data_IF_886944407450
#
_entry.id   IF_886944407450
#
_cell.length_a   1.000
_cell.length_b   1.000
_cell.length_c   1.000
_cell.angle_alpha   90.00
_cell.angle_beta   90.00
_cell.angle_gamma   90.00
#
_symmetry.space_group_name_H-M   'P 1'
#
loop_
_entity.id
_entity.type
_entity.pdbx_description
1 polymer ?
#
# COMPACT_ATOMS: atom_id res chain seq x y z
N UNK A 1 -9.04 -58.63 17.83
CA UNK A 1 -8.52 -58.90 16.55
C UNK A 1 -8.36 -57.60 15.72
N UNK A 2 -10.05 -57.17 15.37
CA UNK A 2 -10.09 -56.33 15.12
C UNK A 2 -9.72 -54.78 14.97
N UNK A 3 -9.94 -54.46 17.02
CA UNK A 3 -8.95 -53.32 17.10
C UNK A 3 -7.57 -53.01 16.86
N UNK A 4 -7.10 -54.29 16.88
CA UNK A 4 -5.27 -54.52 16.87
C UNK A 4 -4.65 -54.17 15.24
N UNK A 5 -5.66 -54.32 14.09
CA UNK A 5 -5.70 -53.91 12.83
C UNK A 5 -6.06 -52.60 12.46
N UNK A 6 -7.43 -52.33 13.11
CA UNK A 6 -7.65 -50.79 13.03
C UNK A 6 -6.63 -49.75 14.15
N UNK A 7 -6.06 -50.38 14.39
CA UNK A 7 -4.69 -49.37 15.14
C UNK A 7 -3.82 -49.12 14.32
N UNK A 8 -3.10 -50.67 13.75
CA UNK A 8 -2.54 -50.38 12.89
C UNK A 8 -2.74 -49.61 11.96
N UNK A 9 -3.59 -49.72 11.39
CA UNK A 9 -3.74 -48.61 9.65
C UNK A 9 -4.22 -47.55 10.06
N UNK A 10 -4.41 -47.16 11.00
CA UNK A 10 -4.60 -45.68 12.04
C UNK A 10 -2.73 -45.25 11.50
N UNK A 11 -2.25 -46.14 12.24
CA UNK A 11 -0.71 -45.68 12.69
C UNK A 11 -0.21 -45.21 11.10
N UNK A 12 -0.44 -46.51 10.56
CA UNK A 12 0.05 -46.17 9.54
C UNK A 12 -0.23 -45.20 8.25
N UNK A 13 -1.61 -45.01 8.46
CA UNK A 13 -2.45 -43.74 7.58
C UNK A 13 -1.68 -42.24 8.40
N UNK A 14 -1.54 -42.61 9.54
CA UNK A 14 -1.08 -41.19 10.48
C UNK A 14 0.50 -40.88 9.89
N UNK A 15 1.36 -42.11 9.74
CA UNK A 15 2.95 -42.27 9.47
C UNK A 15 2.84 -41.98 7.70
N UNK A 16 1.96 -41.82 6.94
CA UNK A 16 1.64 -41.33 5.51
C UNK A 16 1.59 -40.23 5.47
N UNK A 17 0.91 -39.73 6.59
CA UNK A 17 0.08 -38.22 6.40
C UNK A 17 1.54 -37.12 7.09
N UNK A 18 2.31 -37.92 8.49
CA UNK A 18 3.40 -37.12 9.08
C UNK A 18 4.69 -37.25 7.74
N UNK A 19 4.51 -38.39 6.92
CA UNK A 19 5.81 -38.27 6.16
C UNK A 19 5.42 -37.20 4.89
N UNK A 20 4.45 -36.97 4.63
CA UNK A 20 3.70 -36.33 3.34
C UNK A 20 4.17 -34.44 3.72
N UNK A 21 3.49 -34.01 5.18
CA UNK A 21 3.85 -33.42 5.72
C UNK A 21 5.36 -32.82 5.50
N UNK A 22 6.07 -33.70 6.41
CA UNK A 22 7.80 -33.46 6.76
C UNK A 22 8.17 -33.40 4.83
N UNK A 23 8.06 -33.94 4.08
CA UNK A 23 8.48 -33.71 3.19
C UNK A 23 8.33 -32.18 2.60
N UNK A 24 6.81 -32.32 2.70
CA UNK A 24 6.44 -30.75 2.04
C UNK A 24 6.94 -29.59 3.20
N UNK A 25 7.36 -29.75 4.10
CA UNK A 25 8.22 -29.09 5.21
C UNK A 25 9.70 -28.70 4.23
N UNK A 26 9.97 -29.85 4.10
CA UNK A 26 11.83 -29.83 3.70
C UNK A 26 11.66 -29.21 2.42
N UNK A 27 10.38 -29.49 1.60
CA UNK A 27 10.56 -29.01 0.27
C UNK A 27 10.50 -27.25 0.15
N UNK A 28 9.43 -26.80 1.27
CA UNK A 28 9.08 -25.82 1.73
C UNK A 28 10.94 -24.51 1.94
N UNK A 29 10.87 -25.47 2.76
CA UNK A 29 12.95 -25.25 3.34
C UNK A 29 13.53 -25.01 2.45
N UNK A 30 13.70 -25.67 1.78
CA UNK A 30 14.42 -26.16 0.64
C UNK A 30 14.21 -24.79 -0.40
N UNK A 31 12.79 -24.11 -0.92
CA UNK A 31 12.60 -23.35 -1.76
C UNK A 31 13.29 -22.07 -1.02
N UNK A 32 12.61 -21.82 0.50
CA UNK A 32 13.23 -20.68 1.09
C UNK A 32 14.87 -20.51 1.41
N UNK A 33 15.33 -21.24 1.60
CA UNK A 33 16.94 -21.76 2.00
C UNK A 33 18.08 -21.40 0.44
N UNK A 34 16.84 -21.72 -0.35
CA UNK A 34 17.77 -21.77 -1.96
C UNK A 34 17.41 -19.78 -2.27
N UNK A 35 16.36 -19.43 -1.93
CA UNK A 35 16.00 -18.04 -2.21
C UNK A 35 16.77 -17.25 -1.54
N UNK A 36 16.97 -17.68 -0.08
CA UNK A 36 17.94 -16.29 0.68
C UNK A 36 19.70 -16.71 0.54
N UNK A 37 19.82 -18.21 -0.22
CA UNK A 37 21.42 -18.26 -0.37
C UNK A 37 21.65 -17.80 -2.03
N UNK A 38 20.27 -17.31 -2.23
CA UNK A 38 20.73 -16.62 -3.93
C UNK A 38 20.72 -15.04 -3.65
N UNK A 39 20.16 -14.44 -2.48
CA UNK A 39 20.35 -12.99 -2.15
C UNK A 39 21.81 -12.78 -1.75
N UNK A 40 22.37 -13.84 -1.17
CA UNK A 40 23.48 -13.88 -0.62
C UNK A 40 25.03 -14.21 -1.63
N UNK A 41 24.94 -15.07 -2.79
CA UNK A 41 25.45 -15.11 -3.76
C UNK A 41 25.13 -14.35 -4.81
N UNK A 42 24.41 -13.93 -5.04
CA UNK A 42 24.20 -13.05 -6.52
C UNK A 42 24.31 -11.55 -5.88
N UNK A 43 24.00 -11.20 -4.55
CA UNK A 43 24.51 -9.90 -3.75
C UNK A 43 23.21 -8.70 -4.25
N UNK A 44 21.91 -9.46 -5.28
CA UNK A 44 20.99 -8.67 -5.48
C UNK A 44 20.05 -8.91 -4.82
N UNK A 45 19.23 -7.96 -3.52
CA UNK A 45 17.86 -8.24 -2.84
C UNK A 45 17.10 -9.29 -3.36
N UNK A 46 17.01 -10.18 -2.96
CA UNK A 46 15.26 -10.92 -3.13
C UNK A 46 14.53 -9.85 -3.34
N UNK A 47 13.75 -9.50 -4.34
CA UNK A 47 12.75 -8.25 -4.34
C UNK A 47 11.61 -9.13 -3.52
N UNK A 48 11.31 -8.56 -2.46
CA UNK A 48 10.27 -9.08 -1.55
C UNK A 48 8.87 -8.54 -2.07
N UNK A 49 8.18 -9.80 -2.37
CA UNK A 49 6.80 -9.77 -2.68
C UNK A 49 5.52 -8.80 -2.15
N UNK A 50 6.40 -8.64 -0.73
CA UNK A 50 5.62 -7.20 0.10
C UNK A 50 6.24 -6.32 -0.41
N UNK A 51 5.62 -5.23 -0.70
CA UNK A 51 6.18 -3.95 -0.88
C UNK A 51 6.57 -3.18 1.02
N UNK A 52 7.61 -3.16 0.38
CA UNK A 52 8.12 -2.47 1.49
C UNK A 52 7.62 -1.32 1.92
N UNK A 53 6.70 -1.16 2.79
CA UNK A 53 6.26 0.19 3.41
C UNK A 53 7.18 0.58 4.33
N UNK A 54 8.18 1.49 3.79
CA UNK A 54 9.25 2.33 4.44
C UNK A 54 8.17 3.64 5.89
N UNK A 55 7.74 3.37 6.78
CA UNK A 55 6.94 4.19 7.13
C UNK A 55 7.54 5.50 7.16
N UNK A 56 8.90 5.90 7.41
CA UNK A 56 9.25 7.45 7.31
C UNK A 56 9.23 7.67 5.98
N UNK A 57 9.64 7.36 4.92
CA UNK A 57 9.66 7.57 3.87
C UNK A 57 8.10 8.27 2.78
N UNK A 58 7.64 7.61 3.13
CA UNK A 58 5.97 8.61 2.75
C UNK A 58 6.04 9.58 3.31
N UNK A 59 6.08 10.33 4.76
CA UNK A 59 6.17 11.45 5.13
C UNK A 59 7.49 12.26 5.05
N UNK A 60 8.28 11.80 4.69
CA UNK A 60 9.48 12.77 3.78
C UNK A 60 9.24 13.38 2.54
N UNK A 61 8.65 12.15 1.87
CA UNK A 61 8.35 12.64 0.48
C UNK A 61 6.75 13.94 0.91
N UNK A 62 5.89 13.70 1.90
CA UNK A 62 5.09 14.93 1.74
C UNK A 62 5.34 15.82 2.30
N UNK A 63 6.53 15.78 3.47
CA UNK A 63 7.61 17.23 3.61
C UNK A 63 8.12 17.85 2.81
N UNK A 64 8.47 16.83 1.65
CA UNK A 64 9.50 17.38 0.39
C UNK A 64 8.46 18.26 -0.63
N UNK A 65 6.98 17.49 -0.22
CA UNK A 65 6.58 18.26 -1.13
C UNK A 65 5.69 19.28 -0.55
N UNK A 66 5.15 19.57 0.44
CA UNK A 66 4.88 20.35 1.10
C UNK A 66 5.96 21.20 1.09
N UNK A 67 7.14 21.20 1.26
CA UNK A 67 7.85 22.07 1.30
C UNK A 67 7.99 23.13 -0.37
N UNK A 68 8.37 22.33 -1.51
CA UNK A 68 7.63 22.23 -2.64
C UNK A 68 6.52 23.47 -2.84
N UNK A 69 5.37 22.97 -2.07
CA UNK A 69 4.12 23.66 -2.57
C UNK A 69 4.11 25.02 -1.97
N UNK A 70 5.21 25.31 -1.12
CA UNK A 70 5.33 26.45 -0.76
C UNK A 70 6.04 27.81 -2.08
N UNK A 71 5.40 27.19 -2.72
CA UNK A 71 5.53 28.33 -4.12
C UNK A 71 4.98 29.85 -3.13
N UNK A 72 5.08 30.98 -3.83
CA UNK A 72 5.19 32.11 -3.47
C UNK A 72 4.11 32.36 -2.65
N UNK A 73 4.14 32.63 -1.49
CA UNK A 73 3.49 33.05 -0.38
C UNK A 73 2.06 33.64 -0.63
N UNK A 74 0.87 33.21 -0.47
CA UNK A 74 0.06 33.98 -1.01
C UNK A 74 -0.29 35.99 -0.45
N UNK A 75 1.09 36.04 0.21
CA UNK A 75 1.45 37.25 0.38
C UNK A 75 2.33 38.20 -0.75
N UNK A 76 3.24 37.07 -1.07
CA UNK A 76 4.29 37.09 -2.46
C UNK A 76 3.10 37.34 -3.85
N UNK A 77 2.34 36.64 -3.87
CA UNK A 77 1.18 36.65 -5.20
C UNK A 77 0.15 38.14 -5.06
N UNK A 78 -0.19 38.04 -3.72
CA UNK A 78 -0.62 39.50 -3.91
C UNK A 78 -0.08 40.78 -3.74
N UNK A 79 1.15 40.69 -3.37
CA UNK A 79 2.59 42.20 -3.57
C UNK A 79 2.97 42.13 -5.34
N UNK A 80 3.05 41.22 -5.65
CA UNK A 80 3.10 40.84 -7.07
C UNK A 80 2.12 41.39 -8.33
N UNK A 81 0.95 41.19 -7.87
CA UNK A 81 -0.25 41.73 -7.79
C UNK A 81 -0.53 43.12 -7.64
N UNK A 82 0.28 43.44 -6.69
CA UNK A 82 -0.25 45.38 -6.32
C UNK A 82 0.72 46.20 -7.21
N UNK A 83 1.69 44.92 -7.64
CA UNK A 83 3.16 45.82 -8.27
C UNK A 83 2.64 45.64 -10.08
N UNK A 84 1.25 44.98 -10.29
CA UNK A 84 1.06 44.93 -11.49
C UNK A 84 1.21 43.72 -12.36
N UNK A 85 2.58 43.32 -11.68
CA UNK A 85 3.03 41.88 -12.38
C UNK A 85 1.78 40.70 -12.72
N UNK A 86 1.07 40.29 -13.90
CA UNK A 86 0.69 38.87 -13.76
C UNK A 86 1.10 37.34 -14.04
N UNK A 87 1.29 37.26 -12.63
CA UNK A 87 2.04 35.79 -12.47
C UNK A 87 0.64 34.70 -12.67
N UNK A 88 0.96 33.89 -13.84
CA UNK A 88 0.14 33.48 -14.04
C UNK A 88 -0.14 31.89 -12.69
N UNK A 89 -1.01 31.95 -12.34
CA UNK A 89 -1.44 31.35 -11.23
C UNK A 89 -1.30 29.52 -11.77
N UNK A 90 -0.27 28.73 -11.09
CA UNK A 90 -0.18 27.40 -11.70
C UNK A 90 -1.12 26.57 -10.74
N UNK A 91 -2.54 26.94 -10.63
CA UNK A 91 -3.76 26.04 -10.19
C UNK A 91 -5.22 26.18 -10.39
N UNK A 92 -4.66 26.28 -12.17
CA UNK A 92 -5.49 26.16 -13.32
C UNK A 92 -5.13 24.42 -14.26
N UNK A 93 -5.30 23.42 -13.64
CA UNK A 93 -5.51 21.95 -14.34
C UNK A 93 -5.24 21.39 -13.56
N UNK A 94 -6.48 21.32 -12.86
CA UNK A 94 -7.10 19.82 -11.99
C UNK A 94 -8.42 19.85 -12.82
N UNK A 95 -8.83 18.97 -13.95
CA UNK A 95 -10.37 18.66 -14.34
C UNK A 95 -10.41 19.50 -15.34
N UNK A 96 -10.24 19.49 -16.62
CA UNK A 96 -11.11 19.43 -17.82
C UNK A 96 -11.87 18.23 -17.49
N UNK A 97 -13.30 18.09 -16.84
CA UNK A 97 -14.03 16.52 -16.86
C UNK A 97 -15.05 17.12 -15.99
N UNK A 98 -15.92 17.42 -17.15
CA UNK A 98 -17.63 17.35 -16.59
C UNK A 98 -18.28 17.08 -14.73
N UNK A 99 -18.48 17.59 -14.61
CA UNK A 99 -20.02 18.12 -12.87
C UNK A 99 -20.95 19.73 -13.02
N UNK A 100 -21.40 19.48 -14.04
CA UNK A 100 -22.16 20.36 -14.25
C UNK A 100 -23.19 20.41 -12.62
N UNK A 101 -22.27 21.12 -11.68
CA UNK A 101 -22.76 21.25 -10.38
C UNK A 101 -23.89 22.54 -9.71
N UNK A 102 -24.64 21.19 -10.26
CA UNK A 102 -26.47 22.06 -10.21
C UNK A 102 -26.56 22.41 -8.75
N UNK A 103 -26.70 23.85 -7.97
CA UNK A 103 -26.63 23.76 -7.09
C UNK A 103 -27.96 23.79 -5.71
N UNK A 104 -27.16 23.31 -5.17
CA UNK A 104 -28.69 22.21 -3.85
C UNK A 104 -28.80 23.62 -2.93
N UNK A 105 -30.17 23.90 -3.44
CA UNK A 105 -30.96 24.79 -2.35
C UNK A 105 -31.41 24.07 -1.30
N UNK A 106 -30.91 24.22 0.29
CA UNK A 106 -31.52 23.51 1.38
C UNK A 106 -33.13 24.33 1.43
N UNK A 107 -33.67 22.81 1.32
CA UNK A 107 -34.72 23.13 1.83
C UNK A 107 -35.12 23.55 3.40
N UNK A 108 -36.09 25.03 3.10
CA UNK A 108 -36.93 25.52 4.37
C UNK A 108 -37.62 24.85 4.97
N UNK A 109 -36.64 24.52 6.60
CA UNK A 109 -37.41 23.67 7.41
C UNK A 109 -38.70 24.90 7.88
N UNK A 110 -40.13 25.01 7.47
CA UNK A 110 -40.98 25.89 8.40
C UNK A 110 -41.11 25.60 9.71
N UNK A 111 -40.18 26.06 10.57
CA UNK A 111 -39.97 26.22 12.16
C UNK A 111 -41.30 27.17 12.17
N UNK A 112 -42.67 26.22 11.95
CA UNK A 112 -44.28 26.27 12.57
C UNK A 112 -44.53 25.70 14.48
N UNK A 113 -44.26 26.93 14.80
CA UNK A 113 -44.59 26.35 16.92
C UNK A 113 -46.05 25.89 16.44
#
# INVERSE_FOLDING_TARGET
MFTFILRIVLFVMGLMFAASLAVAVTLLATVWGLRYAWARLTGKPVDPWVMRFHPGKGFEQFRAAAARRNGPAAADVAAARARGESVSSPVVSIGRGDADVTDVRSRPLDSRS
#
